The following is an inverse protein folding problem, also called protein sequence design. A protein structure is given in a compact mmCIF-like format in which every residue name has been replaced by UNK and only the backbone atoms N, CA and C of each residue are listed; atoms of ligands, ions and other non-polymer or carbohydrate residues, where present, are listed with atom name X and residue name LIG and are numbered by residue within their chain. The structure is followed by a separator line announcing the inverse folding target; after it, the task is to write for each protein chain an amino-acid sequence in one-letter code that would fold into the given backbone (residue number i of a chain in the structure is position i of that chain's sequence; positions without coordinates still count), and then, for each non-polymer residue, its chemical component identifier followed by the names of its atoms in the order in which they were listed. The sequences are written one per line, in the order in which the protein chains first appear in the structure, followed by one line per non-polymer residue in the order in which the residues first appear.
data_IF_956177492536
#
_entry.id   IF_956177492536
#
_cell.length_a   1.000
_cell.length_b   1.000
_cell.length_c   1.000
_cell.angle_alpha   90.00
_cell.angle_beta   90.00
_cell.angle_gamma   90.00
#
_symmetry.space_group_name_H-M   'P 1'
#
loop_
_entity.id
_entity.type
_entity.pdbx_description
1 polymer ?
#
# COMPACT_ATOMS: atom_id res chain seq x y z
N UNK A 1 16.40 11.09 -0.98
CA UNK A 1 16.07 10.96 0.69
C UNK A 1 16.81 9.75 1.53
N UNK A 2 17.65 9.50 1.73
CA UNK A 2 18.02 8.17 2.91
C UNK A 2 17.93 7.08 1.92
N UNK A 3 19.01 6.48 1.31
CA UNK A 3 19.87 5.23 1.48
C UNK A 3 20.23 5.31 2.97
N UNK A 4 18.77 4.00 3.30
CA UNK A 4 19.54 3.88 4.88
C UNK A 4 19.60 2.09 4.58
N UNK A 5 20.10 2.23 3.33
CA UNK A 5 20.43 0.43 3.12
C UNK A 5 22.22 0.15 3.52
N UNK A 6 22.56 0.51 4.29
CA UNK A 6 23.85 0.78 4.70
C UNK A 6 24.43 -0.53 5.48
N UNK A 7 22.99 -1.39 6.07
CA UNK A 7 23.16 -2.49 6.93
C UNK A 7 22.66 -3.80 6.65
N UNK A 8 21.52 -4.14 5.43
CA UNK A 8 21.59 -5.38 4.89
C UNK A 8 22.98 -5.66 3.99
N UNK A 9 23.04 -6.99 4.07
CA UNK A 9 23.88 -7.59 3.45
C UNK A 9 23.17 -7.86 1.95
N UNK A 10 23.84 -7.44 1.02
CA UNK A 10 23.70 -7.65 -0.79
C UNK A 10 22.90 -8.85 -0.52
N UNK A 11 21.56 -8.85 -1.79
CA UNK A 11 20.87 -9.91 -2.05
C UNK A 11 22.02 -11.39 -2.59
N UNK A 12 22.79 -10.45 -3.78
CA UNK A 12 23.65 -11.71 -4.26
C UNK A 12 24.95 -11.57 -3.28
N UNK A 13 24.93 -12.28 -2.40
CA UNK A 13 25.79 -12.33 -1.28
C UNK A 13 25.10 -13.48 -0.16
N UNK A 14 23.91 -13.18 -0.59
CA UNK A 14 22.75 -14.35 0.50
C UNK A 14 22.97 -15.57 -0.16
N UNK A 15 22.74 -16.94 1.28
CA UNK A 15 22.18 -18.05 0.76
C UNK A 15 20.81 -18.20 0.54
N UNK A 16 20.49 -19.02 -0.10
CA UNK A 16 18.64 -19.38 -0.61
C UNK A 16 17.92 -19.17 0.96
N UNK A 17 18.36 -19.84 1.97
CA UNK A 17 17.90 -19.83 3.11
C UNK A 17 17.77 -18.12 3.96
N UNK A 18 18.83 -17.54 3.67
CA UNK A 18 18.79 -16.09 4.17
C UNK A 18 17.91 -15.22 2.91
N UNK A 19 17.78 -15.55 1.47
CA UNK A 19 16.82 -14.79 0.54
C UNK A 19 15.73 -14.97 0.89
N UNK A 20 14.89 -16.44 1.24
CA UNK A 20 13.81 -16.68 1.99
C UNK A 20 13.31 -15.78 3.37
N UNK A 21 14.18 -15.67 4.47
CA UNK A 21 13.99 -15.11 5.34
C UNK A 21 13.89 -13.54 5.14
N UNK A 22 14.65 -12.98 4.31
CA UNK A 22 14.22 -11.63 3.92
C UNK A 22 13.04 -11.12 3.04
N UNK A 23 12.39 -11.94 2.22
CA UNK A 23 11.39 -12.27 1.82
C UNK A 23 9.86 -12.09 3.00
N UNK A 24 10.25 -13.17 3.75
CA UNK A 24 9.68 -12.73 4.84
C UNK A 24 9.43 -11.95 5.42
N UNK A 25 10.52 -11.47 5.84
CA UNK A 25 10.36 -10.13 6.51
C UNK A 25 9.72 -8.87 5.60
N UNK A 26 10.03 -9.22 3.98
CA UNK A 26 9.33 -8.38 3.25
C UNK A 26 7.78 -8.45 3.47
N UNK A 27 7.29 -9.25 3.40
CA UNK A 27 5.87 -9.75 3.58
C UNK A 27 5.41 -9.39 4.95
N UNK A 28 5.84 -9.52 6.01
CA UNK A 28 5.76 -8.93 7.11
C UNK A 28 5.24 -7.37 7.27
N UNK A 29 6.41 -6.39 6.67
CA UNK A 29 6.47 -5.21 6.63
C UNK A 29 5.10 -4.81 5.33
N UNK A 30 5.39 -5.55 4.21
CA UNK A 30 4.13 -5.35 3.02
C UNK A 30 2.31 -5.40 4.09
N UNK A 31 2.33 -6.09 5.52
CA UNK A 31 1.29 -6.46 6.16
C UNK A 31 0.57 -5.36 6.69
N UNK A 32 1.89 -4.67 7.57
CA UNK A 32 2.13 -3.77 8.49
C UNK A 32 1.79 -2.46 8.11
N UNK A 33 2.14 -2.60 6.67
CA UNK A 33 1.82 -1.01 5.63
C UNK A 33 0.72 -1.03 5.44
N UNK A 34 0.00 -2.04 5.12
CA UNK A 34 -1.64 -2.22 4.77
C UNK A 34 -2.09 -2.01 5.78
N UNK A 35 -2.00 -2.57 7.03
CA UNK A 35 -2.57 -2.08 8.21
C UNK A 35 -2.66 -0.27 8.51
N UNK A 36 -1.29 -0.23 8.27
CA UNK A 36 -1.23 1.27 8.69
C UNK A 36 -2.17 1.89 7.60
N UNK A 37 -1.75 1.49 6.54
CA UNK A 37 -2.58 2.44 5.40
C UNK A 37 -4.31 2.77 5.47
N UNK A 38 -4.78 1.39 5.96
CA UNK A 38 -6.24 1.42 5.83
C UNK A 38 -6.77 1.76 7.42
N UNK A 39 -6.31 2.04 8.56
CA UNK A 39 -6.25 2.72 9.62
C UNK A 39 -6.14 4.77 9.31
N UNK A 40 -5.76 4.84 8.26
CA UNK A 40 -5.37 6.30 7.35
C UNK A 40 -6.21 6.48 6.78
N UNK A 41 -7.21 5.78 6.43
CA UNK A 41 -8.35 5.61 5.39
C UNK A 41 -9.62 5.63 6.16
N UNK A 42 -9.51 4.76 7.35
CA UNK A 42 -10.51 4.99 8.11
C UNK A 42 -11.07 6.42 9.23
N UNK A 43 -9.55 6.78 9.02
CA UNK A 43 -9.54 8.21 9.70
C UNK A 43 -10.14 9.39 8.79
N UNK A 44 -9.88 9.28 7.78
CA UNK A 44 -10.34 9.98 6.50
C UNK A 44 -12.06 10.04 6.36
N UNK A 45 -12.88 8.46 6.92
CA UNK A 45 -13.83 8.69 6.66
C UNK A 45 -14.55 9.40 7.57
N UNK A 46 -13.78 8.89 8.87
CA UNK A 46 -14.77 9.59 9.90
C UNK A 46 -14.68 11.19 9.87
N UNK A 47 -13.44 11.63 9.57
CA UNK A 47 -13.39 13.00 9.01
C UNK A 47 -14.10 13.44 7.98
N UNK A 48 -14.68 12.51 7.18
CA UNK A 48 -15.55 13.14 6.04
C UNK A 48 -17.07 13.28 6.97
N UNK A 49 -17.50 12.02 7.26
CA UNK A 49 -18.44 11.72 8.42
C UNK A 49 -18.96 13.27 9.14
N UNK A 50 -17.82 13.64 10.20
CA UNK A 50 -18.15 14.70 10.85
C UNK A 50 -18.27 16.01 9.84
N UNK A 51 -17.59 16.38 8.71
CA UNK A 51 -17.91 17.05 8.06
C UNK A 51 -19.30 16.98 6.97
N UNK A 52 -20.17 16.28 6.89
CA UNK A 52 -21.50 15.85 5.92
C UNK A 52 -20.72 15.30 4.67
N UNK A 53 -19.39 15.11 4.43
CA UNK A 53 -19.21 15.01 3.48
C UNK A 53 -19.56 13.20 2.63
N UNK A 54 -19.64 13.41 1.11
CA UNK A 54 -19.70 12.27 0.90
C UNK A 54 -18.26 10.86 1.08
N UNK A 55 -18.37 9.94 1.17
CA UNK A 55 -17.96 8.68 1.61
C UNK A 55 -16.81 7.98 0.17
N UNK A 56 -17.49 8.73 -0.85
CA UNK A 56 -17.33 7.77 -2.16
C UNK A 56 -16.49 8.99 -2.51
N UNK A 57 -15.77 8.88 -3.53
CA UNK A 57 -14.61 10.10 -3.60
C UNK A 57 -13.51 9.58 -5.27
N UNK A 58 -14.31 9.14 -6.21
CA UNK A 58 -13.67 8.89 -7.40
C UNK A 58 -12.28 9.34 -8.08
N UNK A 59 -13.02 10.41 -7.74
CA UNK A 59 -11.42 11.62 -8.31
C UNK A 59 -10.21 11.75 -7.80
N UNK A 60 -10.77 10.84 -5.71
CA UNK A 60 -9.28 10.10 -4.84
C UNK A 60 -8.98 9.08 -5.30
N UNK A 61 -9.78 7.83 -5.75
CA UNK A 61 -9.21 6.60 -6.62
C UNK A 61 -8.57 6.78 -7.67
N UNK A 62 -8.74 7.60 -8.62
CA UNK A 62 -7.84 7.77 -9.56
C UNK A 62 -6.75 8.26 -9.82
N UNK A 63 -6.66 9.34 -8.23
CA UNK A 63 -5.26 9.78 -8.44
C UNK A 63 -4.39 9.49 -7.34
N UNK A 64 -5.34 8.01 -6.52
CA UNK A 64 -4.58 6.85 -6.00
C UNK A 64 -3.84 5.73 -7.35
N UNK A 65 -4.71 5.65 -8.13
CA UNK A 65 -4.50 4.80 -8.99
C UNK A 65 -3.17 5.07 -10.30
N UNK A 66 -3.72 6.66 -10.24
CA UNK A 66 -2.18 7.64 -11.19
C UNK A 66 -0.63 7.03 -10.77
N UNK A 67 -0.92 7.68 -9.16
CA UNK A 67 0.45 7.46 -8.28
C UNK A 67 0.72 5.89 -8.45
N UNK A 68 0.18 5.08 -8.15
CA UNK A 68 0.52 3.49 -7.93
C UNK A 68 1.06 3.07 -9.38
N UNK A 69 0.59 4.05 -10.31
CA UNK A 69 1.47 3.64 -11.85
C UNK A 69 2.56 4.08 -11.65
N UNK A 70 2.47 5.66 -11.39
CA UNK A 70 3.94 6.50 -11.46
C UNK A 70 5.06 5.37 -10.82
N UNK A 71 4.42 5.08 -9.60
CA UNK A 71 5.81 4.26 -8.35
C UNK A 71 6.29 3.10 -9.41
N UNK A 72 5.16 2.34 -10.16
CA UNK A 72 5.21 0.71 -11.03
C UNK A 72 6.32 1.13 -11.85
N UNK A 73 6.07 2.24 -12.84
CA UNK A 73 6.94 2.82 -13.34
C UNK A 73 8.79 3.16 -12.71
N UNK A 74 8.62 3.33 -11.57
CA UNK A 74 9.71 3.99 -11.06
C UNK A 74 10.84 3.09 -10.61
N UNK A 75 10.20 1.93 -10.07
CA UNK A 75 10.53 0.56 -9.66
C UNK A 75 10.89 -0.49 -10.70
N UNK A 76 10.36 -0.17 -11.91
CA UNK A 76 10.27 -1.46 -12.77
C UNK A 76 9.82 -2.20 -12.60
N UNK A 77 8.38 -1.94 -12.38
CA UNK A 77 7.48 -3.31 -11.95
C UNK A 77 6.06 -3.19 -12.90
N UNK A 78 5.70 -4.43 -13.29
CA UNK A 78 4.50 -4.11 -14.15
C UNK A 78 3.42 -3.40 -13.81
N UNK A 79 3.10 -2.21 -14.48
CA UNK A 79 1.94 -0.96 -13.71
C UNK A 79 0.77 -1.85 -13.83
N UNK A 80 0.47 -2.47 -14.49
CA UNK A 80 -1.24 -3.52 -14.33
C UNK A 80 -0.97 -4.16 -13.09
N UNK A 81 -0.26 -5.24 -12.50
CA UNK A 81 0.29 -5.76 -11.27
C UNK A 81 -0.02 -4.38 -10.05
N UNK A 82 0.75 -3.59 -9.84
CA UNK A 82 0.54 -3.21 -9.26
C UNK A 82 -0.97 -2.11 -9.18
N UNK A 83 -1.13 -1.71 -9.89
CA UNK A 83 -2.59 -0.73 -10.07
C UNK A 83 -3.50 -2.48 -9.59
N UNK A 84 -3.74 -3.25 -10.02
CA UNK A 84 -4.44 -4.66 -9.35
C UNK A 84 -4.65 -4.68 -7.93
N UNK A 85 -2.95 -4.00 -7.00
CA UNK A 85 -3.36 -4.46 -5.74
C UNK A 85 -3.87 -3.37 -5.51
N UNK A 86 -3.25 -2.16 -5.80
CA UNK A 86 -3.92 -1.00 -5.45
C UNK A 86 -5.29 -1.06 -5.36
N UNK A 87 -6.17 -1.56 -6.54
CA UNK A 87 -7.60 -1.65 -6.31
C UNK A 87 -7.75 -2.76 -5.37
N UNK A 88 -7.52 -3.77 -4.70
CA UNK A 88 -7.76 -4.61 -3.85
C UNK A 88 -7.87 -3.58 -2.75
N UNK A 89 -6.77 -2.98 -1.85
CA UNK A 89 -6.46 -2.14 -1.12
C UNK A 89 -7.65 -0.96 -1.22
N UNK A 90 -8.13 -0.43 -2.31
CA UNK A 90 -9.12 0.38 -2.00
C UNK A 90 -10.53 -0.39 -1.61
N UNK A 91 -10.67 -1.21 -2.25
CA UNK A 91 -11.75 -1.90 -2.12
C UNK A 91 -11.67 -2.73 -0.72
N UNK A 92 -10.57 -3.07 -0.24
CA UNK A 92 -10.37 -3.57 1.49
C UNK A 92 -11.49 -2.00 2.49
N UNK A 93 -10.93 -1.17 1.96
CA UNK A 93 -10.97 -0.11 2.64
C UNK A 93 -12.52 0.84 2.63
N UNK A 94 -13.47 0.46 0.95
CA UNK A 94 -15.04 0.47 0.89
C UNK A 94 -15.41 -0.27 1.80
N UNK A 95 -15.19 -1.81 2.06
CA UNK A 95 -15.87 -2.82 3.05
C UNK A 95 -16.09 -2.12 4.31
N UNK A 96 -14.47 -1.86 5.00
CA UNK A 96 -14.42 -2.05 6.37
C UNK A 96 -15.31 -0.65 6.26
N UNK A 97 -15.52 0.35 5.69
CA UNK A 97 -16.81 1.58 5.76
C UNK A 97 -17.98 1.16 5.57
N UNK A 98 -18.21 0.32 5.11
CA UNK A 98 -20.02 -0.21 4.75
C UNK A 98 -20.21 -0.89 6.40
N UNK A 99 -19.40 -1.51 6.78
CA UNK A 99 -19.37 -2.62 8.21
C UNK A 99 -19.21 -1.65 9.64
N UNK A 100 -18.94 -0.55 9.30
CA UNK A 100 -18.49 0.37 10.29
C UNK A 100 -19.67 1.59 10.48
N UNK A 101 -20.73 1.31 9.51
CA UNK A 101 -22.01 2.04 9.19
C UNK A 101 -23.27 1.65 10.20
#
# INVERSE_FOLDING_TARGET
MADDDTERPRPDEMNLAELREEIESIDREIVELIARRTYVAETVARVKDERDMPTTDEDQEQRVMDRAGENAEQFDVDANLVKAIFRLLIELNKVEQRESR
#
